data_IF_055489939570
#
_entry.id   IF_055489939570
#
_cell.length_a   1.000
_cell.length_b   1.000
_cell.length_c   1.000
_cell.angle_alpha   90.00
_cell.angle_beta   90.00
_cell.angle_gamma   90.00
#
_symmetry.space_group_name_H-M   'P 1'
#
loop_
_entity.id
_entity.type
_entity.pdbx_description
1 polymer ?
#
# COMPACT_ATOMS: atom_id res chain seq x y z
N UNK A 1 19.83 -4.64 -68.96
CA UNK A 1 18.03 -4.10 -69.09
C UNK A 1 17.38 -4.98 -68.06
N UNK A 2 17.62 -5.15 -67.32
CA UNK A 2 16.44 -4.66 -65.99
C UNK A 2 15.32 -4.57 -66.01
N UNK A 3 14.56 -5.78 -65.39
CA UNK A 3 13.23 -5.12 -64.27
C UNK A 3 12.51 -6.50 -63.73
N UNK A 4 13.21 -6.32 -62.41
CA UNK A 4 12.03 -6.03 -61.84
C UNK A 4 11.18 -7.41 -60.94
N UNK A 5 11.82 -7.60 -60.14
CA UNK A 5 10.71 -8.61 -59.09
C UNK A 5 10.35 -7.64 -57.98
N UNK A 6 9.34 -6.93 -57.62
CA UNK A 6 8.67 -6.40 -56.48
C UNK A 6 7.73 -6.53 -55.52
N UNK A 7 8.96 -7.56 -54.43
CA UNK A 7 8.68 -7.83 -53.36
C UNK A 7 7.36 -7.38 -52.90
N UNK A 8 6.33 -8.49 -52.64
CA UNK A 8 5.40 -8.32 -51.79
C UNK A 8 5.59 -9.39 -50.17
N UNK A 9 5.67 -9.07 -49.56
CA UNK A 9 5.94 -9.97 -48.13
C UNK A 9 6.84 -9.05 -47.10
N UNK A 10 6.72 -8.14 -46.68
CA UNK A 10 7.49 -7.18 -45.28
C UNK A 10 6.01 -6.54 -44.89
N UNK A 11 4.88 -7.00 -44.71
CA UNK A 11 4.24 -6.43 -43.79
C UNK A 11 3.34 -7.65 -42.49
N UNK A 12 4.14 -7.71 -41.52
CA UNK A 12 3.67 -8.15 -40.34
C UNK A 12 4.91 -8.84 -39.12
N UNK A 13 5.27 -7.61 -38.51
CA UNK A 13 6.42 -7.89 -37.45
C UNK A 13 6.30 -6.73 -36.42
N UNK A 14 5.21 -5.94 -36.83
CA UNK A 14 5.11 -4.31 -35.99
C UNK A 14 3.64 -4.04 -35.51
N UNK A 15 3.64 -5.34 -34.09
CA UNK A 15 2.08 -5.87 -34.25
C UNK A 15 2.47 -6.60 -32.95
N UNK A 16 3.36 -6.85 -31.99
CA UNK A 16 3.49 -7.81 -30.59
C UNK A 16 4.27 -6.68 -29.77
N UNK A 17 4.35 -5.45 -29.44
CA UNK A 17 4.64 -4.35 -29.02
C UNK A 17 4.05 -3.51 -28.20
N UNK A 18 2.87 -3.66 -27.58
CA UNK A 18 1.78 -3.06 -26.93
C UNK A 18 0.85 -3.98 -25.93
N UNK A 19 1.51 -5.18 -25.77
CA UNK A 19 1.26 -5.84 -24.62
C UNK A 19 1.74 -5.58 -23.23
N UNK A 20 0.81 -4.71 -22.52
CA UNK A 20 1.00 -4.77 -21.15
C UNK A 20 2.26 -3.71 -20.99
N UNK A 21 2.00 -2.39 -21.14
CA UNK A 21 2.38 -1.29 -19.95
C UNK A 21 0.90 -0.32 -19.21
N UNK A 22 0.05 -1.27 -18.93
CA UNK A 22 -1.59 -1.26 -18.33
C UNK A 22 -0.84 -1.04 -16.71
N UNK A 23 0.30 -0.28 -16.32
CA UNK A 23 0.95 -0.40 -15.25
C UNK A 23 0.21 0.78 -15.05
N UNK A 24 -1.20 1.41 -15.10
CA UNK A 24 -1.58 2.80 -15.03
C UNK A 24 -3.00 2.28 -14.18
N UNK A 25 -2.67 2.83 -12.59
CA UNK A 25 -3.19 2.82 -11.56
C UNK A 25 -5.00 2.30 -11.17
N UNK A 26 -5.34 0.84 -11.49
CA UNK A 26 -6.49 -0.25 -10.99
C UNK A 26 -6.71 0.66 -10.79
N UNK A 27 -8.71 1.25 -10.87
CA UNK A 27 -9.11 2.03 -10.10
C UNK A 27 -10.29 0.90 -9.53
N UNK A 28 -10.65 1.04 -8.12
CA UNK A 28 -11.70 0.76 -7.32
C UNK A 28 -12.68 0.50 -7.63
N UNK A 29 -13.71 -0.55 -8.11
CA UNK A 29 -15.06 -0.52 -8.41
C UNK A 29 -16.01 -0.83 -7.36
N UNK A 30 -16.34 0.79 -7.18
CA UNK A 30 -17.36 1.37 -5.83
C UNK A 30 -18.73 1.28 -6.02
N UNK A 31 -19.59 0.43 -5.16
CA UNK A 31 -21.07 0.22 -5.49
C UNK A 31 -21.47 0.62 -4.05
N UNK A 32 -22.30 1.59 -3.66
CA UNK A 32 -22.81 2.21 -2.81
C UNK A 32 -24.01 2.70 -2.73
N UNK A 33 -24.59 2.87 -1.46
CA UNK A 33 -26.32 3.45 -1.38
C UNK A 33 -26.30 4.25 -0.05
N UNK A 34 -27.08 5.63 -0.14
CA UNK A 34 -27.14 6.31 0.70
C UNK A 34 -28.96 6.93 0.50
N UNK A 35 -28.69 6.68 2.16
CA UNK A 35 -30.71 6.77 2.41
C UNK A 35 -30.64 8.50 2.60
N UNK A 36 -32.23 8.83 1.73
CA UNK A 36 -32.87 9.76 2.09
C UNK A 36 -33.12 10.44 3.01
N UNK A 37 -32.72 11.33 3.45
CA UNK A 37 -33.23 12.35 4.65
C UNK A 37 -34.67 12.61 4.41
N UNK A 38 -35.15 13.15 5.51
CA UNK A 38 -36.93 13.09 5.77
C UNK A 38 -37.19 14.44 5.43
N UNK A 39 -36.33 15.11 4.58
CA UNK A 39 -36.46 16.22 3.38
C UNK A 39 -36.22 16.59 2.35
N UNK A 40 -35.49 15.27 2.26
CA UNK A 40 -35.50 14.83 0.48
C UNK A 40 -35.12 15.76 -0.36
N UNK A 41 -33.69 16.08 -0.78
CA UNK A 41 -33.08 16.39 -2.11
C UNK A 41 -31.79 16.73 -2.02
N UNK A 42 -31.41 18.14 -0.71
CA UNK A 42 -30.53 18.95 -0.71
C UNK A 42 -28.97 18.38 -0.66
N UNK A 43 -28.83 16.96 -0.20
CA UNK A 43 -27.23 16.33 0.02
C UNK A 43 -27.13 15.28 -0.61
N UNK A 44 -28.07 14.26 -0.73
CA UNK A 44 -27.98 12.62 -0.97
C UNK A 44 -27.07 13.02 -1.79
N UNK A 45 -26.80 13.36 -3.10
CA UNK A 45 -25.88 13.23 -3.97
C UNK A 45 -24.30 13.30 -4.00
N UNK A 46 -24.21 14.27 -2.74
CA UNK A 46 -22.66 14.97 -2.52
C UNK A 46 -22.27 13.55 -1.51
N UNK A 47 -23.28 12.96 -0.84
CA UNK A 47 -23.13 12.37 0.36
C UNK A 47 -22.61 11.38 -0.11
N UNK A 48 -23.47 10.67 -0.71
CA UNK A 48 -23.06 9.22 -1.68
C UNK A 48 -21.54 9.11 -2.29
N UNK A 49 -21.55 10.56 -2.88
CA UNK A 49 -20.14 10.43 -3.85
C UNK A 49 -19.22 10.85 -2.42
N UNK A 50 -18.87 11.20 -1.78
CA UNK A 50 -18.37 11.41 -0.37
C UNK A 50 -18.35 9.40 0.08
N UNK A 51 -19.29 8.90 0.52
CA UNK A 51 -19.29 7.72 0.85
C UNK A 51 -18.64 6.89 -0.19
N UNK A 52 -19.27 6.92 -1.71
CA UNK A 52 -17.77 6.24 -2.66
C UNK A 52 -16.68 6.38 -2.89
N UNK A 53 -15.93 7.56 -2.31
CA UNK A 53 -14.83 7.61 -2.31
C UNK A 53 -13.84 7.11 -1.21
N UNK A 54 -14.46 7.32 0.01
CA UNK A 54 -14.25 7.05 1.11
C UNK A 54 -14.00 5.28 1.23
N UNK A 55 -15.21 4.52 0.68
CA UNK A 55 -15.10 3.14 0.48
C UNK A 55 -13.95 2.87 -1.10
N UNK A 56 -14.02 3.34 -1.61
CA UNK A 56 -12.77 3.22 -2.58
C UNK A 56 -11.50 2.94 -2.13
N UNK A 57 -11.51 4.15 -1.22
CA UNK A 57 -10.16 4.31 -0.31
C UNK A 57 -9.28 3.18 0.02
N UNK A 58 -10.32 2.75 0.95
CA UNK A 58 -10.95 1.90 2.22
C UNK A 58 -10.87 0.45 1.59
N UNK A 59 -11.05 0.26 0.41
CA UNK A 59 -11.12 -0.83 0.15
C UNK A 59 -9.52 -1.41 -0.83
N UNK A 60 -8.82 -0.22 -1.33
CA UNK A 60 -7.38 -0.12 -1.67
C UNK A 60 -6.53 -0.56 -0.56
N UNK A 61 -6.72 -0.39 0.59
CA UNK A 61 -6.28 -0.57 1.60
C UNK A 61 -6.03 -1.45 2.26
N UNK A 62 -7.14 -2.17 2.35
CA UNK A 62 -7.35 -3.75 2.69
C UNK A 62 -7.07 -4.56 1.52
N UNK A 63 -6.74 -4.48 0.09
CA UNK A 63 -5.98 -4.67 -0.91
C UNK A 63 -4.49 -4.98 -0.21
N UNK A 64 -3.62 -3.52 0.00
CA UNK A 64 -2.51 -3.57 -0.05
C UNK A 64 -2.45 -4.10 1.49
N UNK A 65 -3.56 -4.58 2.66
CA UNK A 65 -2.79 -5.21 3.93
C UNK A 65 -3.32 -6.76 3.49
N UNK A 66 -3.61 -6.75 2.69
CA UNK A 66 -4.21 -8.57 2.13
C UNK A 66 -5.34 -8.85 2.59
N UNK A 67 -6.23 -8.12 2.80
CA UNK A 67 -7.03 -8.78 3.81
C UNK A 67 -7.11 -9.19 5.28
N UNK A 68 -6.22 -9.08 5.70
CA UNK A 68 -6.29 -9.91 6.80
C UNK A 68 -6.25 -9.06 8.37
N UNK A 69 -6.61 -8.08 8.26
CA UNK A 69 -7.35 -7.07 9.57
C UNK A 69 -7.91 -7.25 9.91
N UNK A 70 -8.56 -8.14 11.20
CA UNK A 70 -9.75 -8.44 11.99
C UNK A 70 -10.38 -7.51 12.18
N UNK A 71 -12.02 -7.89 12.43
CA UNK A 71 -12.91 -6.97 12.69
C UNK A 71 -12.63 -5.89 13.43
N UNK A 72 -12.09 -5.52 14.12
CA UNK A 72 -12.14 -4.03 15.19
C UNK A 72 -11.11 -3.34 14.55
N UNK A 73 -9.51 -4.06 14.08
CA UNK A 73 -9.05 -3.49 13.21
C UNK A 73 -9.70 -2.64 12.21
N UNK A 74 -10.18 -3.52 10.76
CA UNK A 74 -11.10 -3.07 10.06
C UNK A 74 -11.74 -1.95 10.36
N UNK A 75 -12.38 -1.77 11.32
CA UNK A 75 -13.62 -0.49 11.79
C UNK A 75 -12.57 0.43 12.33
N UNK A 76 -11.93 0.28 13.22
CA UNK A 76 -10.76 1.60 13.17
C UNK A 76 -10.09 2.01 11.90
N UNK A 77 -9.71 1.30 11.26
CA UNK A 77 -9.02 1.80 10.03
C UNK A 77 -10.09 2.76 8.66
N UNK A 78 -11.11 2.26 9.08
CA UNK A 78 -12.12 2.52 8.42
C UNK A 78 -12.31 4.12 8.88
N UNK A 79 -12.59 4.25 9.97
CA UNK A 79 -13.03 5.28 10.72
C UNK A 79 -11.73 6.51 10.80
N UNK A 80 -10.53 6.27 10.68
CA UNK A 80 -9.49 6.65 10.18
C UNK A 80 -9.09 7.41 8.94
N UNK A 81 -9.45 6.70 7.72
CA UNK A 81 -9.34 6.65 6.17
C UNK A 81 -11.09 7.78 5.93
N UNK A 82 -12.00 7.46 6.43
CA UNK A 82 -13.42 8.69 5.61
C UNK A 82 -12.76 10.05 6.07
N UNK A 83 -12.29 10.09 6.91
CA UNK A 83 -11.99 11.57 7.54
C UNK A 83 -10.49 11.70 6.48
N UNK A 84 -9.86 11.06 5.92
CA UNK A 84 -8.90 11.60 5.54
C UNK A 84 -8.61 11.20 3.59
N UNK A 85 -9.77 10.38 3.53
CA UNK A 85 -10.27 9.90 2.03
C UNK A 85 -9.44 10.93 1.00
N UNK A 86 -10.45 12.26 1.00
CA UNK A 86 -9.59 13.13 0.33
C UNK A 86 -8.51 13.16 -0.44
N UNK A 87 -7.09 12.67 0.43
CA UNK A 87 -5.88 13.34 0.50
C UNK A 87 -5.59 11.72 -0.49
N UNK A 88 -6.24 10.98 -0.47
CA UNK A 88 -5.69 9.76 -1.47
C UNK A 88 -6.26 9.58 -2.33
N UNK A 89 -7.56 10.46 -3.21
CA UNK A 89 -8.18 9.75 -4.53
C UNK A 89 -7.16 10.84 -5.46
N UNK A 90 -7.05 10.58 -6.59
CA UNK A 90 -6.54 11.03 -7.47
C UNK A 90 -7.68 11.29 -8.65
N UNK A 91 -8.83 10.81 -8.93
CA UNK A 91 -9.64 11.13 -9.37
C UNK A 91 -10.56 10.08 -9.42
N UNK A 92 -12.00 10.02 -10.08
CA UNK A 92 -13.04 8.94 -9.84
C UNK A 92 -13.63 9.02 -11.36
N UNK A 93 -14.35 7.94 -11.67
CA UNK A 93 -15.22 8.28 -12.66
C UNK A 93 -16.71 7.44 -12.92
N UNK A 94 -17.58 8.07 -12.62
CA UNK A 94 -18.95 7.61 -12.46
C UNK A 94 -19.69 6.40 -13.50
N UNK A 95 -19.85 5.41 -13.32
CA UNK A 95 -20.33 4.70 -14.48
C UNK A 95 -22.07 4.57 -14.34
N UNK A 96 -22.45 4.82 -13.00
CA UNK A 96 -23.93 4.94 -12.58
C UNK A 96 -24.58 5.68 -11.86
N UNK A 97 -25.36 6.11 -11.86
CA UNK A 97 -26.05 7.14 -10.52
C UNK A 97 -27.67 6.82 -11.29
N UNK A 98 -28.48 6.74 -9.86
CA UNK A 98 -29.06 6.39 -9.77
C UNK A 98 -30.50 7.01 -8.49
N UNK A 99 -31.04 7.92 -8.78
CA UNK A 99 -31.66 7.94 -7.61
C UNK A 99 -32.98 7.95 -7.52
N UNK A 100 -33.47 7.34 -6.34
CA UNK A 100 -34.98 6.63 -5.76
C UNK A 100 -35.37 7.74 -4.77
N UNK A 101 -36.63 7.26 -4.72
CA UNK A 101 -37.75 7.69 -3.44
C UNK A 101 -37.11 7.22 -2.01
N UNK A 102 -35.98 6.67 -1.97
CA UNK A 102 -35.42 5.67 -0.93
C UNK A 102 -33.64 6.42 -0.34
N UNK A 103 -33.54 6.97 -1.27
CA UNK A 103 -32.09 7.21 -1.57
C UNK A 103 -31.60 7.36 -3.05
N UNK A 104 -29.92 7.34 -2.53
CA UNK A 104 -29.20 7.29 -4.19
C UNK A 104 -28.10 6.35 -3.96
N UNK A 105 -28.15 5.42 -5.24
CA UNK A 105 -27.23 4.38 -5.97
C UNK A 105 -26.11 5.21 -6.83
N UNK A 106 -24.83 4.70 -6.09
CA UNK A 106 -23.92 5.39 -7.07
C UNK A 106 -22.49 4.17 -7.34
N UNK A 107 -22.35 3.88 -8.90
CA UNK A 107 -21.57 3.19 -9.30
C UNK A 107 -20.20 3.92 -9.91
N UNK A 108 -19.38 3.73 -9.39
CA UNK A 108 -17.98 4.54 -9.65
C UNK A 108 -16.53 3.39 -9.88
N UNK A 109 -15.91 4.26 -10.91
CA UNK A 109 -14.30 3.84 -10.46
C UNK A 109 -13.96 5.04 -9.54
N UNK A 110 -13.03 4.60 -8.46
CA UNK A 110 -12.19 5.42 -7.65
C UNK A 110 -10.78 4.85 -7.55
N UNK A 111 -9.88 6.04 -8.40
CA UNK A 111 -8.38 5.88 -8.40
C UNK A 111 -8.01 6.46 -7.42
N UNK A 112 -7.27 5.55 -6.57
CA UNK A 112 -6.47 6.13 -5.42
C UNK A 112 -4.78 6.15 -5.28
N UNK A 113 -4.32 6.80 -4.56
CA UNK A 113 -3.06 6.97 -4.55
C UNK A 113 -2.35 6.14 -3.70
N UNK A 114 -1.85 4.81 -4.47
CA UNK A 114 -1.77 3.59 -3.86
C UNK A 114 -0.42 3.62 -2.77
N UNK A 115 0.30 4.56 -3.66
CA UNK A 115 2.30 4.65 -2.99
C UNK A 115 2.11 5.51 -1.61
N UNK A 116 1.39 6.89 -1.44
CA UNK A 116 0.57 7.52 -0.70
C UNK A 116 -0.28 6.77 0.44
N UNK A 117 -0.89 5.93 0.31
CA UNK A 117 -2.05 4.84 1.32
C UNK A 117 -0.57 4.07 1.60
N UNK A 118 -0.11 3.46 0.88
CA UNK A 118 0.73 2.76 0.90
C UNK A 118 1.95 3.03 2.72
N UNK A 119 2.67 4.22 1.86
CA UNK A 119 3.05 4.96 2.91
C UNK A 119 2.81 5.41 4.49
N UNK A 120 1.65 5.85 4.44
CA UNK A 120 0.82 6.13 5.86
C UNK A 120 -0.20 4.83 6.55
N UNK A 121 -0.03 3.79 5.61
CA UNK A 121 0.02 2.53 6.55
C UNK A 121 0.99 1.48 7.43
N UNK A 122 2.00 2.10 6.13
CA UNK A 122 3.77 1.49 7.46
C UNK A 122 4.00 2.90 8.06
N UNK A 123 3.60 3.63 7.92
CA UNK A 123 4.06 4.90 9.21
C UNK A 123 3.45 5.18 10.44
N UNK A 124 1.92 4.24 10.46
CA UNK A 124 1.12 3.72 11.20
C UNK A 124 1.43 2.44 11.56
N UNK A 125 2.32 1.76 11.33
CA UNK A 125 3.02 0.38 11.80
C UNK A 125 1.79 -0.73 11.23
N UNK A 126 0.70 -0.64 10.91
CA UNK A 126 -0.73 -1.45 10.17
C UNK A 126 -0.10 -2.35 9.26
N UNK A 127 0.80 -1.89 8.37
CA UNK A 127 1.20 -2.47 7.42
C UNK A 127 2.13 -3.74 8.11
N UNK A 128 2.91 -3.54 9.24
CA UNK A 128 3.73 -4.53 9.24
C UNK A 128 3.46 -5.52 10.45
N UNK A 129 2.77 -5.14 11.01
CA UNK A 129 2.00 -5.95 12.30
C UNK A 129 0.31 -6.61 11.85
N UNK A 130 0.25 -6.92 10.71
CA UNK A 130 -0.58 -7.86 10.29
C UNK A 130 -1.19 -8.74 11.34
N UNK A 131 -0.25 -10.11 11.18
CA UNK A 131 -0.10 -11.14 12.32
C UNK A 131 0.77 -10.75 13.40
N UNK A 132 1.10 -9.90 13.42
CA UNK A 132 2.43 -9.56 14.84
C UNK A 132 2.23 -8.75 15.50
N UNK A 133 2.26 -8.10 17.03
CA UNK A 133 2.44 -7.46 17.61
C UNK A 133 3.83 -6.45 17.99
N UNK A 134 4.11 -5.59 18.25
CA UNK A 134 4.94 -4.60 18.74
C UNK A 134 4.89 -4.17 20.02
N UNK A 135 5.70 -4.83 20.99
CA UNK A 135 5.85 -4.02 22.20
C UNK A 135 6.38 -2.77 22.47
N UNK A 136 5.24 -1.60 23.20
CA UNK A 136 6.47 -0.87 23.94
C UNK A 136 6.03 -0.28 25.37
N UNK A 137 6.65 0.75 26.13
CA UNK A 137 6.51 1.29 27.02
C UNK A 137 5.83 2.80 26.68
N UNK A 138 4.71 3.16 27.59
CA UNK A 138 3.63 4.37 27.47
C UNK A 138 4.08 5.21 28.57
N UNK A 139 5.09 6.68 28.73
CA UNK A 139 4.70 7.39 29.47
C UNK A 139 3.94 9.03 29.20
N UNK A 140 2.57 8.67 29.57
CA UNK A 140 1.63 9.66 28.93
C UNK A 140 1.55 10.70 29.91
N UNK A 141 1.36 12.24 29.98
CA UNK A 141 0.87 13.23 30.67
C UNK A 141 0.09 13.54 30.49
N UNK A 142 -0.96 14.47 31.15
CA UNK A 142 -2.27 15.36 30.75
C UNK A 142 -3.24 14.70 29.91
N UNK A 143 -3.17 13.19 29.83
CA UNK A 143 -4.56 12.95 28.57
C UNK A 143 -6.06 12.77 29.55
N UNK A 144 -6.74 13.35 28.69
CA UNK A 144 -8.31 13.28 28.76
C UNK A 144 -8.53 11.17 28.82
N UNK A 145 -9.36 11.47 29.58
CA UNK A 145 -10.19 10.10 29.02
C UNK A 145 -10.47 10.04 27.58
N UNK A 146 -10.54 10.88 27.03
CA UNK A 146 -11.06 10.52 25.72
C UNK A 146 -9.75 10.33 24.67
N UNK A 147 -8.60 11.35 25.20
CA UNK A 147 -7.38 10.79 24.47
C UNK A 147 -7.12 9.59 24.86
N UNK A 148 -7.36 9.10 25.93
CA UNK A 148 -6.37 7.48 26.32
C UNK A 148 -7.42 6.60 25.17
N UNK A 149 -8.40 6.80 25.23
CA UNK A 149 -9.37 6.02 24.30
C UNK A 149 -8.39 6.21 22.81
N UNK A 150 -8.09 6.81 22.17
CA UNK A 150 -8.20 7.62 21.13
C UNK A 150 -6.43 6.79 20.80
N UNK A 151 -5.33 6.97 22.19
CA UNK A 151 -4.12 5.78 22.06
C UNK A 151 -4.23 4.77 21.84
N UNK A 152 -5.47 3.81 23.00
CA UNK A 152 -5.94 2.66 22.93
C UNK A 152 -6.10 2.53 21.21
N UNK A 153 -7.23 3.26 20.97
CA UNK A 153 -7.83 2.94 19.13
C UNK A 153 -6.36 2.80 18.04
N UNK A 154 -5.36 3.49 18.02
CA UNK A 154 -4.30 3.20 17.51
C UNK A 154 -3.54 2.32 17.74
N UNK A 155 -3.29 2.21 19.10
CA UNK A 155 -2.16 0.47 19.78
C UNK A 155 -2.99 -0.86 18.67
N UNK A 156 -4.85 -0.80 18.95
CA UNK A 156 -5.54 -1.95 18.55
C UNK A 156 -5.07 -1.94 17.16
N UNK A 157 -5.45 -0.78 15.93
CA UNK A 157 -5.13 -0.42 14.82
C UNK A 157 -3.80 -0.95 14.64
N UNK A 158 -2.48 -0.32 14.89
CA UNK A 158 -1.22 -0.34 14.16
C UNK A 158 -0.39 -1.56 14.86
N UNK A 159 -1.08 -2.23 15.74
CA UNK A 159 -0.79 -3.30 16.54
C UNK A 159 0.89 -2.95 16.86
N UNK A 160 0.66 -1.62 17.99
CA UNK A 160 2.03 -1.18 18.42
C UNK A 160 0.93 -1.69 20.11
N UNK A 161 1.34 -2.08 21.14
CA UNK A 161 0.74 -2.11 22.42
C UNK A 161 1.64 -2.28 23.55
N UNK A 162 0.92 -1.68 24.38
CA UNK A 162 1.71 -1.51 26.10
C UNK A 162 2.41 -2.40 26.66
N UNK A 163 3.20 -3.92 26.35
CA UNK A 163 3.35 -4.86 26.85
C UNK A 163 4.67 -5.07 26.45
N UNK A 164 5.72 -4.20 25.99
CA UNK A 164 7.33 -4.16 26.61
C UNK A 164 7.48 -3.70 27.75
N UNK A 165 9.12 -4.24 28.29
CA UNK A 165 9.29 -3.87 29.79
C UNK A 165 10.00 -2.61 29.75
N UNK A 166 11.04 -2.43 28.42
CA UNK A 166 12.01 -1.78 28.65
C UNK A 166 11.98 -0.70 27.24
N UNK A 167 11.33 -1.49 26.33
CA UNK A 167 11.89 -0.61 24.78
C UNK A 167 11.19 -1.08 23.67
N UNK A 168 10.82 -0.22 22.71
CA UNK A 168 10.97 1.38 22.40
C UNK A 168 10.00 1.64 23.67
N UNK A 169 10.10 2.75 23.96
CA UNK A 169 9.42 3.74 24.91
C UNK A 169 8.72 5.13 24.22
N UNK A 170 7.49 5.15 24.42
CA UNK A 170 6.84 6.40 23.74
C UNK A 170 6.20 7.40 25.05
N UNK A 171 6.70 8.62 24.81
CA UNK A 171 6.43 9.64 25.69
C UNK A 171 5.03 10.60 24.88
N UNK A 172 4.26 11.02 25.30
CA UNK A 172 3.16 11.87 24.85
C UNK A 172 2.54 12.82 26.19
N UNK A 173 2.48 13.86 25.40
CA UNK A 173 1.49 15.12 26.23
C UNK A 173 1.28 15.61 25.48
N UNK A 174 -0.73 16.03 26.52
CA UNK A 174 -0.86 17.27 25.69
C UNK A 174 -1.38 18.15 26.60
N UNK A 175 -0.63 19.37 25.63
CA UNK A 175 -0.73 20.61 25.62
C UNK A 175 -2.00 21.55 26.03
N UNK A 176 -2.40 22.44 26.90
CA UNK A 176 -3.10 23.21 27.46
C UNK A 176 -3.94 23.39 25.97
N UNK A 177 -3.09 23.87 24.76
CA UNK A 177 -3.82 24.14 23.75
C UNK A 177 -4.61 23.05 22.57
N UNK A 178 -4.57 22.19 23.37
CA UNK A 178 -5.23 20.90 22.30
C UNK A 178 -3.86 19.81 21.70
N UNK A 179 -2.16 21.07 21.20
CA UNK A 179 -1.54 20.02 20.60
C UNK A 179 -1.00 18.76 21.56
N UNK A 180 -1.12 18.36 20.84
CA UNK A 180 -0.27 17.16 20.83
C UNK A 180 1.47 16.92 20.66
N UNK A 181 2.39 16.65 21.74
CA UNK A 181 3.89 16.60 21.46
C UNK A 181 4.03 15.40 22.34
N UNK A 182 5.00 14.19 21.27
CA UNK A 182 5.17 13.02 21.53
C UNK A 182 6.74 12.76 21.11
N UNK A 183 7.60 11.61 21.83
CA UNK A 183 8.95 11.65 21.63
C UNK A 183 8.82 9.97 22.01
N UNK A 184 9.97 9.42 20.89
CA UNK A 184 9.73 7.66 20.87
C UNK A 184 11.43 7.40 20.93
N UNK A 185 11.63 6.85 21.72
CA UNK A 185 12.97 6.29 22.13
C UNK A 185 13.13 5.07 21.84
N UNK A 186 14.08 4.64 20.54
CA UNK A 186 14.54 3.01 21.01
C UNK A 186 16.23 2.76 20.54
N UNK A 187 16.84 2.29 21.84
CA UNK A 187 18.17 1.89 21.77
C UNK A 187 18.88 3.36 21.32
N UNK A 188 18.51 4.48 21.57
CA UNK A 188 19.32 5.44 21.78
C UNK A 188 19.17 6.53 20.68
N UNK A 189 18.51 6.20 19.63
CA UNK A 189 17.61 6.76 18.30
C UNK A 189 16.26 7.49 19.45
N UNK A 190 15.95 8.44 18.93
CA UNK A 190 15.54 9.76 19.93
C UNK A 190 14.18 10.31 18.15
N UNK A 191 13.31 10.22 18.41
CA UNK A 191 12.33 10.98 17.62
C UNK A 191 11.45 11.79 18.62
N UNK A 192 11.27 13.11 17.58
CA UNK A 192 9.58 14.31 18.78
C UNK A 192 9.32 14.72 17.27
N UNK A 193 8.14 14.79 17.70
CA UNK A 193 6.80 15.24 16.90
C UNK A 193 5.92 16.21 17.60
N UNK A 194 5.34 17.24 16.98
CA UNK A 194 4.05 17.89 17.48
C UNK A 194 3.12 18.11 16.16
N UNK A 195 1.60 17.47 16.73
CA UNK A 195 0.60 17.96 16.07
C UNK A 195 -0.56 17.79 16.58
N UNK A 196 -1.89 17.96 15.78
CA UNK A 196 -2.91 19.12 16.46
C UNK A 196 -3.84 17.47 16.47
N UNK A 197 -3.25 16.45 15.29
CA UNK A 197 -3.96 15.11 15.13
C UNK A 197 -3.35 14.00 15.47
N UNK A 198 -3.84 13.21 16.46
CA UNK A 198 -3.12 11.96 17.27
C UNK A 198 -2.17 10.88 16.14
N UNK A 199 -3.41 10.58 15.19
CA UNK A 199 -3.12 9.70 14.70
C UNK A 199 -1.84 10.08 13.65
N UNK A 200 -1.62 11.29 12.83
CA UNK A 200 -0.81 11.84 12.43
C UNK A 200 0.64 12.25 13.47
N UNK A 201 0.61 12.26 14.70
CA UNK A 201 1.85 12.19 15.44
C UNK A 201 2.59 10.85 15.67
N UNK A 202 1.41 9.93 15.80
CA UNK A 202 1.96 8.25 16.15
C UNK A 202 2.57 8.09 14.89
N UNK A 203 1.82 8.24 13.35
CA UNK A 203 2.76 7.74 12.18
C UNK A 203 3.91 8.57 11.79
N UNK A 204 3.97 9.96 12.76
CA UNK A 204 5.56 10.63 11.84
C UNK A 204 6.56 9.32 13.13
N UNK A 205 5.91 9.29 14.61
CA UNK A 205 6.77 8.74 15.50
C UNK A 205 7.28 7.57 14.79
N UNK A 206 6.22 6.68 14.69
CA UNK A 206 6.38 4.62 14.53
C UNK A 206 6.93 5.18 13.09
N UNK A 207 6.98 5.88 12.11
CA UNK A 207 7.16 5.67 10.92
C UNK A 207 8.32 5.71 10.78
N UNK A 208 9.21 6.49 11.78
CA UNK A 208 10.80 6.81 11.81
C UNK A 208 10.97 5.33 12.90
N UNK A 209 10.39 4.58 13.64
CA UNK A 209 10.80 3.20 13.88
C UNK A 209 10.70 2.25 12.78
N UNK A 210 9.48 2.19 11.96
CA UNK A 210 9.19 0.81 10.94
C UNK A 210 10.33 1.42 9.49
N UNK A 211 11.28 2.47 9.65
CA UNK A 211 11.90 2.34 8.65
C UNK A 211 13.12 2.07 8.56
N UNK A 212 13.35 1.83 10.12
CA UNK A 212 14.70 1.53 10.63
C UNK A 212 14.87 -0.49 9.71
N UNK A 213 15.92 -0.26 9.37
CA UNK A 213 16.07 -2.12 8.69
C UNK A 213 16.08 -3.08 9.28
N UNK A 214 16.67 -2.70 10.69
CA UNK A 214 16.96 -4.01 11.76
C UNK A 214 15.21 -4.31 12.02
N UNK A 215 14.15 -3.27 12.18
CA UNK A 215 13.06 -3.34 12.55
C UNK A 215 12.12 -4.19 11.10
N UNK A 216 12.72 -3.75 9.58
CA UNK A 216 12.23 -4.21 9.12
C UNK A 216 12.43 -6.03 8.59
N UNK A 217 13.36 -6.19 9.04
CA UNK A 217 13.94 -7.63 8.67
C UNK A 217 13.31 -8.19 9.72
N UNK A 218 12.43 -7.79 10.91
CA UNK A 218 11.48 -8.51 11.77
C UNK A 218 9.68 -9.03 11.02
N UNK A 219 9.72 -8.14 10.32
CA UNK A 219 8.21 -8.21 9.59
C UNK A 219 7.97 -8.76 7.96
N UNK A 220 9.70 -8.74 7.49
CA UNK A 220 9.27 -8.89 6.16
C UNK A 220 11.38 -9.94 5.66
N UNK A 221 10.75 -11.15 4.77
CA UNK A 221 11.49 -11.64 4.38
C UNK A 221 12.53 -11.32 3.20
N UNK A 222 13.30 -11.58 3.06
CA UNK A 222 14.53 -11.32 2.12
C UNK A 222 14.50 -12.85 1.33
N UNK A 223 14.02 -12.62 -0.10
CA UNK A 223 14.23 -13.30 -1.42
C UNK A 223 15.00 -12.88 -1.74
N UNK A 224 15.83 -14.05 -2.81
CA UNK A 224 17.36 -13.77 -4.03
C UNK A 224 16.31 -14.19 -5.08
N UNK A 225 15.62 -13.57 -6.11
CA UNK A 225 15.53 -13.80 -7.16
C UNK A 225 16.42 -14.14 -8.37
N UNK A 226 17.12 -15.03 -8.77
CA UNK A 226 18.00 -15.19 -9.73
C UNK A 226 17.91 -15.37 -10.80
N UNK A 227 17.81 -14.97 -12.43
CA UNK A 227 17.40 -15.52 -13.69
C UNK A 227 17.88 -15.32 -14.94
N UNK A 228 18.01 -16.03 -15.47
CA UNK A 228 18.75 -16.66 -16.54
C UNK A 228 17.63 -16.41 -18.28
N UNK A 229 18.48 -16.12 -19.40
CA UNK A 229 17.80 -16.92 -20.60
C UNK A 229 16.89 -15.47 -21.14
N UNK A 230 17.31 -14.33 -20.39
CA UNK A 230 16.69 -12.99 -21.29
C UNK A 230 17.25 -12.58 -22.76
N UNK A 231 16.54 -12.44 -23.54
CA UNK A 231 17.29 -11.96 -24.92
C UNK A 231 17.78 -10.68 -25.00
N UNK A 232 17.96 -9.57 -24.25
CA UNK A 232 18.74 -8.27 -23.88
C UNK A 232 18.52 -7.89 -22.82
N UNK A 233 19.43 -7.22 -21.78
CA UNK A 233 19.10 -6.18 -20.93
C UNK A 233 17.98 -5.81 -20.66
N UNK A 234 17.63 -5.07 -21.34
CA UNK A 234 16.38 -3.73 -21.40
C UNK A 234 15.30 -4.57 -21.00
N UNK A 235 15.04 -6.25 -21.98
CA UNK A 235 13.97 -6.82 -21.19
C UNK A 235 13.50 -7.15 -19.57
N UNK A 236 15.64 -7.59 -19.07
CA UNK A 236 15.53 -8.14 -17.80
C UNK A 236 15.40 -6.59 -17.04
N UNK A 237 15.54 -5.46 -17.56
CA UNK A 237 15.21 -3.91 -16.80
C UNK A 237 13.68 -3.94 -16.58
N UNK A 238 12.83 -4.23 -18.09
CA UNK A 238 11.30 -4.18 -17.85
C UNK A 238 10.94 -4.98 -16.90
N UNK A 239 11.43 -6.05 -16.46
CA UNK A 239 11.17 -6.66 -15.57
C UNK A 239 11.07 -6.16 -14.42
N UNK A 240 12.42 -5.58 -13.63
CA UNK A 240 12.16 -4.42 -12.70
C UNK A 240 11.33 -3.76 -12.58
N UNK A 241 10.34 -3.00 -13.63
CA UNK A 241 9.33 -2.24 -13.48
C UNK A 241 8.12 -3.73 -13.12
N UNK A 242 7.83 -4.84 -13.56
CA UNK A 242 7.01 -5.77 -13.67
C UNK A 242 7.13 -5.58 -11.84
N UNK A 243 8.13 -6.15 -11.24
CA UNK A 243 8.70 -6.96 -10.32
C UNK A 243 8.24 -5.35 -9.01
N UNK A 244 7.89 -4.24 -9.67
CA UNK A 244 8.05 -3.09 -8.64
C UNK A 244 6.67 -2.91 -8.70
N UNK A 245 5.94 -3.27 -9.68
CA UNK A 245 3.96 -2.99 -9.11
C UNK A 245 3.33 -3.84 -8.46
N UNK A 246 4.18 -4.99 -7.99
CA UNK A 246 4.21 -6.20 -7.17
C UNK A 246 3.43 -5.94 -6.03
N UNK A 247 2.77 -4.30 -5.65
CA UNK A 247 2.61 -3.43 -4.40
C UNK A 247 2.21 -4.16 -3.00
N UNK A 248 1.11 -5.31 -3.57
CA UNK A 248 0.88 -6.33 -2.16
C UNK A 248 1.69 -7.33 -1.99
N UNK A 249 2.76 -7.71 -2.67
CA UNK A 249 3.88 -8.57 -2.39
C UNK A 249 5.31 -8.76 -2.06
N UNK A 250 5.35 -7.59 -2.96
CA UNK A 250 6.85 -6.91 -3.04
C UNK A 250 7.04 -5.30 -2.14
N UNK A 251 7.50 -5.23 -1.12
CA UNK A 251 7.36 -4.18 -0.07
C UNK A 251 8.65 -3.75 -0.74
N UNK A 252 9.88 -4.27 -1.41
CA UNK A 252 10.89 -3.28 -1.86
C UNK A 252 11.76 -4.49 -2.96
N UNK A 253 11.97 -4.06 -4.00
CA UNK A 253 13.01 -4.47 -4.76
C UNK A 253 14.09 -3.91 -4.98
N UNK A 254 15.17 -4.36 -5.19
CA UNK A 254 16.24 -4.25 -5.69
C UNK A 254 17.01 -4.90 -6.78
N UNK A 255 17.58 -4.11 -7.48
CA UNK A 255 18.32 -4.91 -8.85
C UNK A 255 19.70 -5.25 -8.44
N UNK A 256 20.00 -5.76 -7.80
CA UNK A 256 21.17 -6.06 -7.53
C UNK A 256 23.00 -6.33 -8.59
N UNK A 257 22.08 -6.86 -9.70
CA UNK A 257 23.21 -7.02 -10.63
C UNK A 257 22.41 -7.37 -12.31
N UNK A 258 23.48 -7.20 -13.68
CA UNK A 258 22.70 -7.80 -14.58
C UNK A 258 24.32 -8.28 -15.37
N UNK A 259 24.15 -9.11 -15.83
CA UNK A 259 25.66 -9.58 -16.12
C UNK A 259 25.57 -10.34 -17.89
N UNK A 260 26.16 -10.21 -18.89
CA UNK A 260 26.04 -11.11 -20.04
C UNK A 260 27.07 -12.27 -19.75
N UNK A 261 26.06 -13.60 -20.44
CA UNK A 261 26.56 -14.70 -20.52
C UNK A 261 26.97 -15.07 -21.99
N UNK A 262 27.17 -16.45 -22.27
CA UNK A 262 27.19 -16.74 -23.74
C UNK A 262 25.64 -17.30 -24.07
N UNK A 263 24.76 -17.65 -23.03
CA UNK A 263 23.66 -18.05 -23.10
C UNK A 263 22.14 -17.05 -22.83
N UNK A 264 23.11 -15.79 -22.87
CA UNK A 264 21.94 -14.81 -23.04
C UNK A 264 22.41 -13.80 -21.56
N UNK A 265 21.10 -12.98 -21.01
CA UNK A 265 21.72 -12.00 -20.03
C UNK A 265 20.78 -12.60 -18.92
N UNK A 266 21.86 -12.34 -17.66
CA UNK A 266 21.67 -13.07 -15.92
C UNK A 266 21.09 -11.62 -15.72
N UNK A 267 20.42 -11.79 -14.46
CA UNK A 267 19.62 -10.60 -13.42
C UNK A 267 19.42 -11.32 -11.98
N UNK A 268 19.80 -10.05 -11.12
CA UNK A 268 19.58 -11.02 -9.69
C UNK A 268 18.87 -9.65 -9.08
N UNK A 269 17.65 -9.68 -8.37
CA UNK A 269 16.78 -9.06 -7.65
C UNK A 269 17.12 -9.50 -6.22
N UNK A 270 17.16 -8.72 -4.83
CA UNK A 270 17.12 -8.59 -3.84
C UNK A 270 15.31 -8.46 -3.63
N UNK A 271 14.13 -8.83 -3.36
CA UNK A 271 13.14 -8.44 -2.75
C UNK A 271 12.56 -8.57 -1.38
N UNK A 272 12.35 -8.08 -0.79
CA UNK A 272 11.59 -7.61 0.22
C UNK A 272 10.37 -8.21 0.33
N UNK A 273 9.70 -8.83 1.28
CA UNK A 273 8.52 -9.35 1.34
C UNK A 273 7.89 -9.85 2.74
N UNK A 274 6.48 -9.29 2.53
CA UNK A 274 5.83 -10.17 4.18
C UNK A 274 5.13 -11.21 4.06
N UNK A 275 4.77 -11.73 2.27
CA UNK A 275 4.17 -12.55 2.07
C UNK A 275 5.18 -13.74 0.97
N UNK A 276 6.13 -14.49 1.71
CA UNK A 276 7.43 -15.06 1.42
C UNK A 276 6.43 -16.12 0.00
N UNK A 277 5.58 -16.48 0.57
CA UNK A 277 4.49 -18.16 -0.39
C UNK A 277 4.04 -16.95 -1.40
N UNK A 278 3.41 -16.15 -1.15
CA UNK A 278 2.38 -15.78 -1.83
C UNK A 278 3.33 -15.17 -3.41
N UNK A 279 4.34 -14.30 -3.08
CA UNK A 279 5.55 -13.95 -4.00
C UNK A 279 5.89 -15.00 -5.06
N UNK A 280 6.48 -15.66 -4.33
CA UNK A 280 7.32 -16.94 -4.71
C UNK A 280 6.15 -17.90 -5.71
N UNK A 281 4.98 -18.43 -5.15
CA UNK A 281 3.93 -19.02 -6.26
C UNK A 281 3.74 -17.33 -7.53
N UNK A 282 3.82 -16.13 -7.32
CA UNK A 282 3.66 -15.45 -8.59
C UNK A 282 4.56 -14.98 -9.45
N UNK A 283 6.04 -15.18 -8.80
CA UNK A 283 7.01 -15.41 -9.15
C UNK A 283 7.19 -16.62 -10.52
N UNK A 284 7.15 -17.81 -9.77
CA UNK A 284 6.75 -18.76 -10.41
C UNK A 284 6.48 -18.90 -11.77
N UNK A 285 4.92 -18.29 -11.57
CA UNK A 285 3.91 -18.74 -12.44
C UNK A 285 4.42 -17.30 -13.45
N UNK A 286 4.68 -16.08 -13.29
CA UNK A 286 5.08 -15.02 -14.66
C UNK A 286 6.44 -15.55 -15.40
N UNK A 287 7.59 -16.30 -14.66
CA UNK A 287 8.79 -16.72 -15.07
C UNK A 287 8.65 -17.65 -16.25
N UNK A 288 7.14 -18.42 -15.73
CA UNK A 288 6.90 -19.73 -16.89
C UNK A 288 6.30 -18.80 -17.62
N UNK A 289 5.82 -18.27 -17.89
CA UNK A 289 4.63 -17.54 -18.75
C UNK A 289 6.11 -16.89 -19.86
N UNK A 290 7.03 -16.22 -19.38
CA UNK A 290 8.31 -15.81 -19.99
C UNK A 290 9.29 -16.86 -20.41
N UNK A 291 9.21 -17.93 -20.36
CA UNK A 291 10.03 -19.39 -20.47
C UNK A 291 11.62 -18.72 -19.91
N UNK A 292 11.79 -18.49 -18.92
CA UNK A 292 12.82 -17.82 -18.01
C UNK A 292 12.82 -18.83 -17.26
N UNK A 293 14.50 -19.20 -16.98
CA UNK A 293 15.33 -20.03 -16.12
C UNK A 293 15.12 -19.08 -14.56
N UNK A 294 14.90 -19.62 -13.59
CA UNK A 294 15.01 -19.28 -12.35
C UNK A 294 15.44 -20.28 -11.11
N UNK A 295 16.03 -19.22 -10.43
CA UNK A 295 16.23 -19.74 -9.26
C UNK A 295 15.88 -18.43 -7.63
N UNK A 296 15.09 -19.44 -6.77
CA UNK A 296 14.96 -18.13 -5.78
C UNK A 296 15.70 -19.28 -4.19
N UNK A 297 16.12 -18.04 -3.58
CA UNK A 297 16.35 -18.45 -1.96
C UNK A 297 16.18 -17.32 -1.03
#
# INVERSE_FOLDING_TARGET
MSKRLTGKWVLSVLWCLVLAASSLNAAQDVRVFVEADEEGRVNVRSEVLETALQQGVFQEAEELLRGKLDESRRFLLQGLLSSKASEYVLGYEELEYESTDWGAVLHMDVRVNRQALRGFLQSLGTYYTLDQTVGYVLDAQNLTSEDATAVQELEILSGVRQDASDSPSLRLVRGADGTWQGMLDFEGLVWSAQAMDLPLLWADLWGNYFTLERVRQMFEDSVLLTTHGWGNASVALGFDQVLRSWDSQAAEVELVGVSLRPEGVQAQWKISTMDRDGLEARLIRTLRDMDIVHSIQ
#
